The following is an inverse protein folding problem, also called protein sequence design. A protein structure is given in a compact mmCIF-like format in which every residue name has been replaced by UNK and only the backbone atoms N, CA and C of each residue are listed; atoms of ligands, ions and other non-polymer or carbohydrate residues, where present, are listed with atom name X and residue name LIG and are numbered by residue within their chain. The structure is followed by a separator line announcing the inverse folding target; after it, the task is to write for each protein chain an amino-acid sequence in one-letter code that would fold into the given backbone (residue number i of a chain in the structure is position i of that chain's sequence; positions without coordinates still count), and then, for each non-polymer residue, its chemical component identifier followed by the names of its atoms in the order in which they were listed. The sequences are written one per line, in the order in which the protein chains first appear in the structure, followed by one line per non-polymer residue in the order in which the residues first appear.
data_IF_378572939816
#
_entry.id   IF_378572939816
#
_cell.length_a   1.000
_cell.length_b   1.000
_cell.length_c   1.000
_cell.angle_alpha   90.00
_cell.angle_beta   90.00
_cell.angle_gamma   90.00
#
_symmetry.space_group_name_H-M   'P 1'
#
loop_
_entity.id
_entity.type
_entity.pdbx_description
1 polymer ?
#
# COMPACT_ATOMS: atom_id res chain seq x y z
N UNK A 1 6.82 9.61 41.01
CA UNK A 1 6.21 9.93 39.64
C UNK A 1 6.82 9.08 39.05
N UNK A 2 6.43 7.83 38.51
CA UNK A 2 7.05 7.09 37.54
C UNK A 2 6.70 7.68 35.85
N UNK A 3 7.81 8.32 35.49
CA UNK A 3 7.80 8.55 34.19
C UNK A 3 7.19 7.23 32.85
N UNK A 4 5.82 7.34 33.07
CA UNK A 4 5.04 6.19 32.09
C UNK A 4 5.17 6.76 30.39
N UNK A 5 6.43 6.90 30.49
CA UNK A 5 7.24 7.12 28.87
C UNK A 5 7.01 5.84 28.07
N UNK A 6 5.79 5.64 27.36
CA UNK A 6 5.70 4.68 26.17
C UNK A 6 7.05 4.64 25.59
N UNK A 7 7.61 3.18 25.98
CA UNK A 7 8.99 3.07 24.65
C UNK A 7 8.41 3.58 23.15
N UNK A 8 9.44 3.83 22.70
CA UNK A 8 8.97 4.81 21.05
C UNK A 8 8.96 3.70 20.31
N UNK A 9 9.31 2.00 20.50
CA UNK A 9 9.00 1.06 19.51
C UNK A 9 7.54 0.73 19.84
N UNK A 10 7.01 0.66 21.14
CA UNK A 10 5.84 0.62 21.65
C UNK A 10 4.77 1.60 20.59
N UNK A 11 5.07 2.49 21.20
CA UNK A 11 4.02 3.74 20.71
C UNK A 11 3.91 3.91 19.08
N UNK A 12 5.30 3.74 18.38
CA UNK A 12 5.16 3.52 16.83
C UNK A 12 4.01 2.03 16.60
N UNK A 13 4.32 0.85 16.86
CA UNK A 13 3.43 -0.19 17.30
C UNK A 13 2.16 0.24 17.19
N UNK A 14 1.64 0.62 18.62
CA UNK A 14 0.39 1.02 18.32
C UNK A 14 -0.23 2.28 17.63
N UNK A 15 0.54 3.02 17.05
CA UNK A 15 0.13 4.04 15.82
C UNK A 15 0.13 3.45 14.63
N UNK A 16 0.50 2.49 14.33
CA UNK A 16 0.79 1.91 13.40
C UNK A 16 -0.26 0.69 13.66
N UNK A 17 -1.18 -0.16 14.25
CA UNK A 17 -2.14 -0.68 14.56
C UNK A 17 -3.39 0.31 14.66
N UNK A 18 -3.64 1.10 14.97
CA UNK A 18 -4.24 1.97 15.40
C UNK A 18 -4.93 2.08 13.74
N UNK A 19 -3.76 2.97 12.90
CA UNK A 19 -4.34 3.08 11.31
C UNK A 19 -4.37 2.08 10.77
N UNK A 20 -3.73 0.63 11.05
CA UNK A 20 -4.09 -0.27 10.17
C UNK A 20 -5.30 -0.73 10.10
N UNK A 21 -6.50 -0.76 11.73
CA UNK A 21 -7.83 -0.96 11.77
C UNK A 21 -9.01 -0.08 11.32
N UNK A 22 -8.18 0.93 11.41
CA UNK A 22 -8.83 2.20 10.73
C UNK A 22 -8.90 2.04 9.17
N UNK A 23 -7.69 1.94 8.28
CA UNK A 23 -7.93 1.47 7.40
C UNK A 23 -8.51 0.41 6.50
N UNK A 24 -8.73 -1.12 7.79
CA UNK A 24 -9.08 -1.75 7.72
C UNK A 24 -11.09 -1.86 7.28
N UNK A 25 -11.38 -0.61 7.96
CA UNK A 25 -12.36 0.04 8.12
C UNK A 25 -13.39 0.53 7.16
N UNK A 26 -12.04 1.66 6.36
CA UNK A 26 -12.39 2.21 5.16
C UNK A 26 -12.06 1.52 3.85
N UNK A 27 -11.33 0.64 3.67
CA UNK A 27 -11.24 -0.44 2.67
C UNK A 27 -12.32 -1.66 2.71
N UNK A 28 -13.34 -1.33 1.42
CA UNK A 28 -14.33 -2.37 1.86
C UNK A 28 -14.38 -3.20 0.45
N UNK A 29 -13.55 -2.68 -0.41
CA UNK A 29 -13.36 -4.05 -1.41
C UNK A 29 -12.21 -4.46 -1.99
N UNK A 30 -12.10 -4.97 -3.15
CA UNK A 30 -10.74 -5.70 -3.89
C UNK A 30 -10.38 -4.53 -4.39
N UNK A 31 -11.18 -3.65 -5.28
CA UNK A 31 -10.62 -2.39 -6.00
C UNK A 31 -9.75 -1.64 -5.02
N UNK A 32 -10.41 -1.22 -4.17
CA UNK A 32 -9.94 -0.19 -3.25
C UNK A 32 -8.67 -0.76 -2.25
N UNK A 33 -8.74 -1.72 -2.07
CA UNK A 33 -7.55 -2.55 -1.83
C UNK A 33 -6.20 -2.59 -2.49
N UNK A 34 -6.44 -2.75 -3.68
CA UNK A 34 -5.13 -2.82 -4.88
C UNK A 34 -4.79 -1.32 -4.85
N UNK A 35 -5.71 -0.17 -5.00
CA UNK A 35 -5.26 1.04 -5.50
C UNK A 35 -4.61 1.29 -4.25
N UNK A 36 -5.08 1.32 -2.47
CA UNK A 36 -4.48 1.59 -1.55
C UNK A 36 -3.31 1.16 -1.31
N UNK A 37 -3.03 -0.59 -1.88
CA UNK A 37 -1.24 -0.70 -1.35
C UNK A 37 -0.50 -0.30 -2.91
N UNK A 38 -0.78 0.14 -4.10
CA UNK A 38 -0.11 0.14 -5.33
C UNK A 38 0.10 1.52 -4.95
N UNK A 39 -0.70 2.78 -4.67
CA UNK A 39 -0.17 4.21 -4.56
C UNK A 39 0.11 4.43 -3.31
N UNK A 40 0.21 3.87 -2.00
CA UNK A 40 1.14 3.80 -0.81
C UNK A 40 2.74 3.61 -0.86
N UNK A 41 3.02 2.39 -2.12
CA UNK A 41 3.68 1.91 -2.16
C UNK A 41 4.74 2.45 -2.84
N UNK A 42 4.14 3.18 -3.76
CA UNK A 42 4.85 4.37 -4.82
C UNK A 42 5.18 5.52 -4.04
N UNK A 43 4.42 6.08 -3.87
CA UNK A 43 4.07 7.29 -3.26
C UNK A 43 5.26 7.27 -1.75
N UNK A 44 5.51 6.03 -1.08
CA UNK A 44 6.38 5.86 -0.01
C UNK A 44 8.04 5.53 -0.68
N UNK A 45 7.98 4.79 -2.38
CA UNK A 45 9.29 4.92 -2.66
C UNK A 45 10.14 5.76 -3.16
N UNK A 46 8.72 7.21 -3.34
CA UNK A 46 9.26 8.27 -4.09
C UNK A 46 9.66 9.28 -3.01
N UNK A 47 9.16 9.57 -1.48
CA UNK A 47 9.16 10.08 -0.25
C UNK A 47 10.12 9.70 0.67
N UNK A 48 10.49 8.53 0.35
CA UNK A 48 11.63 7.97 1.40
C UNK A 48 13.53 7.26 0.57
N UNK A 49 14.02 8.35 0.46
CA UNK A 49 15.02 8.13 -0.51
C UNK A 49 15.37 6.32 0.00
N UNK A 50 15.89 6.44 1.15
CA UNK A 50 16.51 5.27 2.29
C UNK A 50 15.68 3.84 1.86
N UNK A 51 16.15 3.15 1.31
CA UNK A 51 15.01 1.68 0.76
C UNK A 51 15.19 0.62 1.57
N UNK A 52 16.04 0.85 2.54
CA UNK A 52 16.16 0.46 3.97
C UNK A 52 14.86 0.11 4.78
N UNK A 53 13.58 0.76 4.17
CA UNK A 53 12.02 0.47 4.86
C UNK A 53 11.54 -0.98 3.99
N UNK A 54 11.78 -1.35 3.04
CA UNK A 54 11.37 -2.30 1.97
C UNK A 54 12.08 -4.02 3.34
N UNK A 55 12.60 -3.36 3.70
CA UNK A 55 13.00 -4.98 4.35
C UNK A 55 12.19 -5.44 5.61
N UNK A 56 11.28 -4.36 5.83
CA UNK A 56 10.24 -4.91 6.83
C UNK A 56 9.07 -4.88 6.28
N UNK A 57 9.03 -5.47 4.83
CA UNK A 57 7.65 -5.23 4.29
C UNK A 57 7.63 -6.89 3.85
N UNK A 58 6.22 -7.61 3.97
CA UNK A 58 6.11 -9.08 3.86
C UNK A 58 6.16 -8.95 2.18
N UNK A 59 5.68 -8.27 1.54
CA UNK A 59 6.31 -8.52 0.12
C UNK A 59 6.69 -7.47 -0.66
N UNK A 60 7.25 -7.80 -1.91
CA UNK A 60 7.28 -6.35 -2.55
C UNK A 60 6.33 -6.32 -3.96
N UNK A 61 6.38 -5.13 -4.29
CA UNK A 61 5.93 -4.91 -5.42
C UNK A 61 6.30 -5.15 -7.18
N UNK A 62 6.42 -5.42 -7.87
CA UNK A 62 6.94 -5.26 -8.77
C UNK A 62 6.56 -4.65 -9.68
N UNK A 63 7.43 -3.55 -10.45
CA UNK A 63 7.16 -2.28 -10.75
C UNK A 63 6.05 -1.76 -11.71
N UNK A 64 5.62 -3.16 -12.80
CA UNK A 64 4.43 -3.01 -13.50
C UNK A 64 3.27 -2.74 -12.41
N UNK A 65 2.88 -3.26 -11.50
CA UNK A 65 1.57 -3.09 -9.95
C UNK A 65 1.74 -1.87 -9.59
N UNK A 66 2.60 -1.36 -9.34
CA UNK A 66 2.64 0.18 -8.62
C UNK A 66 3.06 1.39 -9.45
N UNK A 67 3.06 1.19 -10.81
CA UNK A 67 3.64 2.38 -12.45
C UNK A 67 2.73 1.89 -12.90
N UNK A 68 1.98 0.79 -13.42
CA UNK A 68 1.29 0.62 -14.92
C UNK A 68 -0.20 -0.12 -14.07
N UNK A 69 -0.24 -0.37 -13.19
CA UNK A 69 -1.64 -1.04 -12.44
C UNK A 69 -2.31 0.23 -12.25
N UNK A 70 -1.90 1.55 -12.39
CA UNK A 70 -2.52 2.74 -12.06
C UNK A 70 -4.06 2.84 -13.59
N UNK A 71 -3.88 2.42 -14.61
CA UNK A 71 -4.11 2.50 -15.85
C UNK A 71 -5.38 2.44 -16.31
N UNK A 72 -6.28 1.60 -15.48
CA UNK A 72 -7.81 1.19 -15.66
C UNK A 72 -8.70 2.54 -14.65
N UNK A 73 -8.95 3.33 -15.72
CA UNK A 73 -9.98 4.72 -14.93
C UNK A 73 -11.40 4.81 -14.69
N UNK A 74 -11.79 3.44 -15.86
CA UNK A 74 -12.98 3.95 -15.65
C UNK A 74 -13.46 2.86 -14.29
N UNK A 75 -12.59 2.40 -13.46
CA UNK A 75 -13.27 1.53 -12.34
C UNK A 75 -13.61 2.58 -10.99
N UNK A 76 -12.96 3.94 -11.16
CA UNK A 76 -12.21 4.66 -10.14
C UNK A 76 -12.24 5.81 -10.07
N UNK A 77 -12.89 6.42 -11.45
CA UNK A 77 -13.31 8.05 -11.56
C UNK A 77 -14.75 8.21 -10.81
N UNK A 78 -15.98 7.27 -9.99
CA UNK A 78 -16.64 7.44 -9.12
C UNK A 78 -16.22 7.27 -7.57
N UNK A 79 -15.32 6.49 -7.40
CA UNK A 79 -15.49 6.89 -5.71
C UNK A 79 -13.88 6.76 -4.94
N UNK A 80 -13.05 6.94 -5.79
CA UNK A 80 -11.77 7.26 -4.86
C UNK A 80 -10.99 6.13 -4.23
N UNK A 81 -9.54 6.97 -3.39
CA UNK A 81 -9.03 5.79 -2.41
C UNK A 81 -9.25 6.65 -1.01
N UNK A 82 -10.13 5.76 -0.40
CA UNK A 82 -10.43 6.22 1.09
C UNK A 82 -9.56 5.58 2.27
N UNK A 83 -8.85 4.98 1.78
CA UNK A 83 -7.57 4.34 2.59
C UNK A 83 -6.49 5.48 2.39
N UNK A 84 -5.88 5.76 1.54
CA UNK A 84 -4.85 6.80 0.84
C UNK A 84 -5.96 8.22 1.22
N UNK A 85 -6.87 8.55 0.82
CA UNK A 85 -7.83 9.85 2.10
C UNK A 85 -7.40 10.22 2.87
N UNK A 86 -7.80 8.55 3.67
CA UNK A 86 -7.22 8.84 5.38
C UNK A 86 -6.12 9.09 5.74
N UNK A 87 -5.16 8.66 5.23
CA UNK A 87 -3.87 8.65 5.22
C UNK A 87 -3.60 10.40 5.33
N UNK A 88 -3.48 10.75 3.93
CA UNK A 88 -3.15 12.26 3.40
C UNK A 88 -4.09 13.31 4.23
N UNK A 89 -5.22 13.48 4.45
CA UNK A 89 -6.60 14.34 4.77
C UNK A 89 -6.53 14.52 6.13
N UNK A 90 -6.06 12.97 6.96
CA UNK A 90 -6.42 13.24 8.36
C UNK A 90 -4.63 12.77 9.10
N UNK A 91 -4.25 11.88 8.62
CA UNK A 91 -2.98 11.29 9.44
C UNK A 91 -1.92 11.92 9.76
N UNK A 92 -1.60 12.51 7.57
CA UNK A 92 -0.35 13.50 7.72
C UNK A 92 -0.31 14.66 8.02
N UNK A 93 -1.48 15.03 8.10
CA UNK A 93 -1.70 16.72 8.50
C UNK A 93 -1.48 16.70 10.00
N UNK A 94 -2.48 15.77 10.90
CA UNK A 94 -2.26 15.63 12.56
C UNK A 94 -0.27 15.48 12.97
N UNK A 95 -0.17 14.18 11.95
CA UNK A 95 1.27 14.38 12.65
C UNK A 95 2.41 15.54 12.18
N UNK A 96 2.44 16.14 10.83
CA UNK A 96 3.03 17.14 10.78
C UNK A 96 2.67 18.51 11.60
N UNK A 97 1.74 18.55 12.51
CA UNK A 97 2.20 19.75 13.41
C UNK A 97 2.61 19.55 14.81
N UNK A 98 3.24 18.40 15.07
CA UNK A 98 4.46 17.91 16.12
C UNK A 98 5.58 17.81 15.52
N UNK A 99 5.67 16.92 14.25
CA UNK A 99 6.90 16.42 14.07
C UNK A 99 7.22 16.35 12.79
N UNK A 100 8.22 16.59 12.17
CA UNK A 100 9.74 16.74 10.95
C UNK A 100 8.90 16.07 9.69
N UNK A 101 8.94 16.39 8.56
CA UNK A 101 8.27 15.76 7.49
C UNK A 101 8.75 13.94 7.13
N UNK A 102 10.41 13.83 7.77
CA UNK A 102 10.99 12.69 7.28
C UNK A 102 10.81 11.70 8.47
N UNK A 103 10.12 12.32 9.77
CA UNK A 103 9.52 11.10 10.84
C UNK A 103 8.32 10.59 10.59
N UNK A 104 7.52 12.05 9.55
CA UNK A 104 6.30 11.52 9.62
C UNK A 104 6.35 10.53 8.28
N UNK A 105 7.02 10.83 7.23
CA UNK A 105 6.91 9.64 6.58
C UNK A 105 7.49 8.03 6.99
N UNK A 106 8.71 8.01 8.08
CA UNK A 106 9.07 6.90 8.28
C UNK A 106 7.76 6.39 8.96
N UNK A 107 7.07 7.50 10.19
CA UNK A 107 5.78 6.50 10.64
C UNK A 107 4.59 6.30 9.94
N UNK A 108 4.26 6.68 8.73
CA UNK A 108 3.69 6.14 7.49
C UNK A 108 3.43 4.75 6.88
N UNK A 109 5.22 4.83 6.50
CA UNK A 109 5.71 3.88 6.29
C UNK A 109 5.53 2.57 6.90
N UNK A 110 6.40 2.65 8.16
CA UNK A 110 5.64 1.31 9.57
C UNK A 110 4.45 1.06 9.81
N UNK A 111 3.35 2.37 9.61
CA UNK A 111 2.01 1.68 9.61
C UNK A 111 1.49 0.93 8.58
N UNK A 112 1.82 1.54 7.15
CA UNK A 112 1.47 0.81 6.13
C UNK A 112 2.30 -0.22 5.96
N UNK A 113 3.57 -0.72 6.26
CA UNK A 113 4.13 -2.54 6.53
C UNK A 113 3.15 -3.11 7.58
N UNK A 114 2.77 -2.60 9.08
CA UNK A 114 2.14 -3.35 9.99
C UNK A 114 0.70 -3.36 9.45
N UNK A 115 -0.27 -2.91 8.23
CA UNK A 115 -1.26 -3.68 7.28
C UNK A 115 -1.40 -4.12 7.00
N UNK A 116 -0.09 -4.05 5.94
CA UNK A 116 0.64 -4.87 4.87
C UNK A 116 0.58 -6.46 5.81
N UNK A 117 1.39 -6.59 6.89
CA UNK A 117 1.60 -7.88 7.87
C UNK A 117 0.36 -8.21 7.77
N UNK A 118 -0.65 -7.50 8.30
CA UNK A 118 -2.13 -7.96 8.99
C UNK A 118 -2.61 -8.66 8.03
N UNK A 119 -3.19 -8.11 6.75
CA UNK A 119 -3.62 -8.33 5.69
C UNK A 119 -3.00 -8.89 4.56
N UNK A 120 -1.82 -9.51 4.72
CA UNK A 120 -0.90 -9.98 3.78
C UNK A 120 -1.59 -11.18 2.42
N UNK A 121 -2.25 -11.94 3.40
CA UNK A 121 -3.16 -12.94 2.37
C UNK A 121 -4.33 -12.60 1.63
N UNK A 122 -5.04 -11.58 2.41
CA UNK A 122 -5.98 -10.38 1.69
C UNK A 122 -5.53 -9.78 0.42
N UNK A 123 -4.37 -9.15 0.74
CA UNK A 123 -3.63 -8.59 -0.22
C UNK A 123 -3.14 -9.43 -1.17
N UNK A 124 -2.69 -10.36 -1.36
CA UNK A 124 -2.04 -11.46 -2.22
C UNK A 124 -2.87 -12.04 -3.36
N UNK A 125 -4.25 -11.93 -2.45
CA UNK A 125 -5.37 -12.70 -3.29
C UNK A 125 -5.99 -11.75 -4.15
N UNK A 126 -6.00 -10.36 -3.75
CA UNK A 126 -6.11 -9.40 -4.68
C UNK A 126 -5.18 -9.18 -5.66
N UNK A 127 -4.15 -8.74 -5.69
CA UNK A 127 -2.61 -8.87 -6.22
C UNK A 127 -3.17 -9.62 -7.44
N UNK A 128 -3.24 -11.10 -7.02
CA UNK A 128 -4.02 -12.07 -8.27
C UNK A 128 -4.47 -11.77 -8.91
N UNK A 129 -5.79 -11.43 -8.44
CA UNK A 129 -6.98 -10.81 -9.01
C UNK A 129 -6.41 -10.00 -10.23
N UNK A 130 -6.20 -8.64 -9.56
CA UNK A 130 -5.66 -7.60 -10.65
C UNK A 130 -4.91 -8.27 -11.72
N UNK A 131 -3.30 -9.32 -11.48
CA UNK A 131 -2.74 -9.78 -12.31
C UNK A 131 -3.34 -10.19 -13.27
N UNK A 132 -4.25 -11.33 -12.95
CA UNK A 132 -5.16 -11.88 -14.07
C UNK A 132 -5.72 -11.09 -15.20
N UNK A 133 -6.57 -10.46 -14.34
CA UNK A 133 -7.30 -9.30 -15.14
C UNK A 133 -6.43 -8.36 -16.24
N UNK A 134 -4.88 -7.74 -15.86
CA UNK A 134 -4.56 -7.08 -16.41
C UNK A 134 -3.78 -7.56 -17.66
N UNK A 135 -3.28 -8.63 -16.99
CA UNK A 135 -2.63 -9.56 -18.16
C UNK A 135 -3.96 -10.17 -19.22
N UNK A 136 -5.15 -10.51 -19.26
CA UNK A 136 -5.92 -10.78 -19.58
C UNK A 136 -6.11 -9.58 -20.77
N UNK A 137 -6.40 -8.47 -20.27
CA UNK A 137 -6.77 -7.21 -21.05
C UNK A 137 -5.88 -6.97 -21.76
N UNK A 138 -4.22 -7.11 -21.50
CA UNK A 138 -3.43 -6.38 -22.47
C UNK A 138 -3.03 -7.20 -23.48
N UNK A 139 -3.45 -8.96 -23.16
CA UNK A 139 -3.51 -9.76 -24.45
C UNK A 139 -4.31 -9.45 -25.50
N UNK A 140 -5.97 -9.23 -24.88
CA UNK A 140 -6.81 -9.08 -25.44
C UNK A 140 -6.83 -7.78 -26.54
N UNK A 141 -5.69 -6.92 -26.35
CA UNK A 141 -5.54 -5.33 -26.57
C UNK A 141 -4.39 -5.57 -27.54
N UNK A 142 -3.55 -7.08 -27.75
CA UNK A 142 -2.38 -7.13 -28.61
C UNK A 142 -1.22 -6.91 -27.85
N UNK A 143 -1.06 -6.05 -26.82
CA UNK A 143 0.31 -5.39 -25.54
C UNK A 143 0.51 -6.54 -25.30
N UNK A 144 1.17 -7.92 -25.89
CA UNK A 144 1.93 -9.02 -25.42
C UNK A 144 3.07 -8.79 -24.46
N UNK A 145 3.56 -8.04 -24.44
CA UNK A 145 4.86 -8.12 -23.87
C UNK A 145 4.28 -6.97 -22.52
N UNK A 146 3.13 -6.43 -22.51
CA UNK A 146 3.24 -5.72 -21.22
C UNK A 146 2.49 -6.98 -20.32
N UNK A 147 1.57 -7.71 -21.05
CA UNK A 147 0.79 -8.89 -20.23
C UNK A 147 1.50 -10.19 -20.01
N UNK A 148 2.63 -10.37 -20.39
CA UNK A 148 4.13 -11.43 -20.12
C UNK A 148 4.66 -11.02 -18.75
N UNK A 149 4.77 -9.75 -18.31
CA UNK A 149 4.77 -9.05 -17.38
C UNK A 149 4.14 -8.99 -15.87
N UNK A 150 2.72 -8.85 -16.60
CA UNK A 150 1.58 -9.02 -15.44
C UNK A 150 1.93 -10.62 -15.36
N UNK A 151 1.45 -11.77 -15.95
CA UNK A 151 2.03 -13.29 -15.88
C UNK A 151 3.09 -13.58 -14.90
N UNK A 152 3.97 -12.77 -15.03
CA UNK A 152 5.34 -13.11 -14.16
C UNK A 152 4.60 -12.63 -12.65
N UNK A 153 3.93 -11.92 -12.02
CA UNK A 153 3.35 -10.84 -11.35
C UNK A 153 2.45 -12.26 -10.92
N UNK A 154 1.73 -12.41 -11.55
CA UNK A 154 0.75 -13.87 -11.29
C UNK A 154 1.53 -15.15 -10.76
N UNK A 155 2.46 -15.68 -11.78
CA UNK A 155 3.32 -16.81 -11.11
C UNK A 155 4.04 -16.32 -9.90
N UNK A 156 4.58 -14.98 -9.60
CA UNK A 156 5.01 -15.33 -7.98
C UNK A 156 3.94 -15.26 -7.03
N UNK A 157 2.75 -15.09 -7.41
CA UNK A 157 1.96 -15.45 -6.04
C UNK A 157 1.06 -16.80 -5.75
N UNK A 158 2.05 -17.69 -6.70
CA UNK A 158 1.03 -18.83 -6.65
C UNK A 158 2.24 -20.11 -5.91
N UNK A 159 3.13 -19.30 -5.43
CA UNK A 159 4.57 -20.14 -4.80
C UNK A 159 4.19 -19.65 -3.51
#
# INVERSE_FOLDING_TARGET
MQNDAVPIQEALSNLGMNVANVLAKAITNQSEQWYFITNMYDQLLTQIPEKNWLQVFPFKLFEIEYRWGKIEPFVFEVRGNPGLDYINKQVVPSLLETFDADLVNLTIAHAYSQYCIHYVAYIQDTRRVFAEHFRENFRRDGHNAIADRWDEVARSLRS
#
